data_IF_349324840459
#
_entry.id   IF_349324840459
#
_cell.length_a   1.000
_cell.length_b   1.000
_cell.length_c   1.000
_cell.angle_alpha   90.00
_cell.angle_beta   90.00
_cell.angle_gamma   90.00
#
_symmetry.space_group_name_H-M   'P 1'
#
loop_
_entity.id
_entity.type
_entity.pdbx_description
1 polymer ?
#
# COMPACT_ATOMS: atom_id res chain seq x y z
N UNK A 1 26.96 14.04 -37.05
CA UNK A 1 25.24 13.37 -37.72
C UNK A 1 25.06 12.74 -35.89
N UNK A 2 25.67 12.14 -35.50
CA UNK A 2 25.63 11.42 -34.05
C UNK A 2 25.36 11.57 -32.81
N UNK A 3 25.14 12.99 -32.95
CA UNK A 3 25.12 13.65 -31.12
C UNK A 3 23.22 13.94 -31.34
N UNK A 4 22.31 13.92 -31.56
CA UNK A 4 21.20 14.02 -32.24
C UNK A 4 20.16 12.75 -32.08
N UNK A 5 20.91 11.66 -32.47
CA UNK A 5 20.08 10.25 -32.06
C UNK A 5 20.18 10.11 -30.51
N UNK A 6 21.24 9.85 -29.81
CA UNK A 6 20.94 9.91 -28.44
C UNK A 6 20.29 10.95 -27.67
N UNK A 7 20.36 12.08 -27.84
CA UNK A 7 18.94 12.96 -27.13
C UNK A 7 17.85 12.59 -27.18
N UNK A 8 17.30 12.09 -28.77
CA UNK A 8 16.63 11.29 -29.12
C UNK A 8 15.78 10.29 -28.38
N UNK A 9 16.85 9.14 -28.19
CA UNK A 9 16.56 8.32 -27.46
C UNK A 9 16.64 8.36 -25.98
N UNK A 10 16.54 9.24 -25.27
CA UNK A 10 16.91 9.93 -24.19
C UNK A 10 15.25 10.26 -23.82
N UNK A 11 14.66 10.84 -24.76
CA UNK A 11 13.61 11.10 -24.97
C UNK A 11 12.70 10.21 -24.65
N UNK A 12 12.77 8.71 -25.62
CA UNK A 12 11.89 7.64 -25.39
C UNK A 12 12.05 6.89 -24.32
N UNK A 13 13.20 7.10 -23.32
CA UNK A 13 12.69 6.79 -22.17
C UNK A 13 12.47 7.81 -21.05
N UNK A 14 12.36 8.97 -21.48
CA UNK A 14 11.60 9.81 -20.26
C UNK A 14 10.03 9.85 -21.03
N UNK A 15 9.35 9.11 -21.38
CA UNK A 15 7.91 8.39 -21.37
C UNK A 15 7.82 7.78 -20.04
N UNK A 16 7.46 8.90 -19.36
CA UNK A 16 7.02 8.40 -17.77
C UNK A 16 6.11 7.13 -17.83
N UNK A 17 6.56 6.08 -17.24
CA UNK A 17 5.88 4.96 -16.91
C UNK A 17 5.29 5.99 -15.74
N UNK A 18 3.63 6.45 -15.41
CA UNK A 18 3.08 7.14 -14.67
C UNK A 18 2.51 5.80 -13.93
N UNK A 19 3.35 5.18 -13.55
CA UNK A 19 3.19 4.18 -12.12
C UNK A 19 2.09 4.64 -11.21
N UNK A 20 1.30 3.95 -10.70
CA UNK A 20 0.15 3.98 -9.53
C UNK A 20 0.69 5.08 -8.62
N UNK A 21 0.39 5.53 -8.05
CA UNK A 21 0.75 6.31 -6.77
C UNK A 21 0.00 5.43 -5.73
N UNK A 22 0.52 5.01 -4.75
CA UNK A 22 -0.38 4.15 -3.70
C UNK A 22 -0.39 5.32 -2.51
N UNK A 23 -1.42 5.78 -1.80
CA UNK A 23 -1.57 6.14 -0.65
C UNK A 23 -2.07 5.26 0.73
N UNK A 24 -1.09 5.44 1.56
CA UNK A 24 -1.94 5.02 2.89
C UNK A 24 -1.90 5.88 3.89
N UNK A 25 -3.42 5.48 4.39
CA UNK A 25 -3.59 6.40 6.01
C UNK A 25 -3.70 5.35 7.06
N UNK A 26 -3.89 5.96 8.37
CA UNK A 26 -4.88 5.27 9.79
C UNK A 26 -5.91 5.26 9.30
N UNK A 27 -6.57 3.90 9.41
CA UNK A 27 -8.42 4.36 9.56
C UNK A 27 -8.95 3.86 10.69
N UNK A 28 -9.14 2.95 11.29
CA UNK A 28 -9.38 1.84 12.94
C UNK A 28 -8.77 1.40 13.57
N UNK A 29 -8.40 1.62 14.92
CA UNK A 29 -7.43 1.00 15.82
C UNK A 29 -8.28 0.38 16.59
N UNK A 30 -7.92 -0.31 17.27
CA UNK A 30 -8.26 -1.34 19.69
C UNK A 30 -7.13 -2.00 19.76
N UNK A 31 -7.04 -1.44 20.64
CA UNK A 31 -5.50 -2.01 21.27
C UNK A 31 -4.50 -1.87 20.69
N UNK A 32 -4.74 -0.92 19.78
CA UNK A 32 -3.23 -0.92 19.08
C UNK A 32 -2.86 0.76 18.93
N UNK A 33 -1.87 0.69 18.51
CA UNK A 33 -1.01 2.39 18.42
C UNK A 33 -0.78 1.79 16.40
N UNK A 34 -1.28 2.83 15.57
CA UNK A 34 -0.74 3.07 14.10
C UNK A 34 0.26 3.94 13.91
N UNK A 35 1.12 3.18 13.19
CA UNK A 35 1.90 4.40 12.56
C UNK A 35 1.81 4.20 10.82
N UNK A 36 2.38 5.29 10.40
CA UNK A 36 2.40 5.46 8.61
C UNK A 36 4.41 5.63 8.38
N UNK A 37 4.40 4.28 8.03
CA UNK A 37 6.34 4.63 7.89
C UNK A 37 5.95 5.34 6.13
N UNK A 38 5.76 5.44 5.09
CA UNK A 38 5.76 5.76 4.24
C UNK A 38 4.25 5.85 3.71
N UNK A 39 3.85 7.04 3.36
CA UNK A 39 2.46 7.48 3.41
C UNK A 39 1.91 7.42 1.77
N UNK A 40 3.13 7.28 0.60
CA UNK A 40 2.59 7.91 -0.54
C UNK A 40 3.66 7.24 -1.36
N UNK A 41 3.37 6.86 -2.70
CA UNK A 41 4.73 6.34 -3.49
C UNK A 41 4.39 5.44 -4.25
N UNK A 42 5.30 4.49 -5.14
CA UNK A 42 4.59 3.35 -5.44
C UNK A 42 4.96 2.14 -4.14
N UNK A 43 5.18 2.38 -3.11
CA UNK A 43 5.58 1.64 -1.95
C UNK A 43 4.89 2.37 -1.32
N UNK A 44 4.43 1.66 0.18
CA UNK A 44 3.55 2.30 1.16
C UNK A 44 3.84 1.51 2.14
N UNK A 45 4.12 1.85 3.42
CA UNK A 45 4.03 0.96 5.08
C UNK A 45 3.88 1.87 5.61
N UNK A 46 3.12 1.08 6.56
CA UNK A 46 2.25 0.83 7.99
C UNK A 46 2.47 0.25 8.81
N UNK A 47 2.47 0.59 10.33
CA UNK A 47 2.58 -0.93 11.61
C UNK A 47 1.34 -0.59 12.38
N UNK A 48 0.72 -1.60 13.24
CA UNK A 48 0.24 -1.65 14.13
C UNK A 48 1.04 -2.69 15.27
N UNK A 49 1.22 -1.48 16.49
CA UNK A 49 1.93 -1.97 17.56
C UNK A 49 0.63 -1.90 18.62
N UNK A 50 1.01 -3.58 19.25
CA UNK A 50 0.01 -3.73 20.43
C UNK A 50 0.13 -2.81 21.52
N UNK A 51 -0.76 -2.51 21.98
CA UNK A 51 -0.50 -1.47 23.29
C UNK A 51 -0.85 -2.32 24.39
N UNK A 52 0.21 -2.64 25.32
CA UNK A 52 0.11 -3.15 26.70
C UNK A 52 -0.28 -2.73 27.57
N UNK A 53 -1.23 -3.25 28.54
CA UNK A 53 -1.36 -4.40 29.18
C UNK A 53 -2.93 -4.64 28.44
N UNK A 54 -2.98 -3.68 27.77
CA UNK A 54 -4.52 -3.49 27.19
C UNK A 54 -5.29 -4.86 26.86
N UNK A 55 -6.37 -5.72 27.70
CA UNK A 55 -6.57 -6.88 27.58
C UNK A 55 -7.78 -6.56 26.15
N UNK A 56 -8.02 -7.81 25.68
CA UNK A 56 -8.92 -7.52 24.45
C UNK A 56 -8.69 -7.55 23.22
N UNK A 57 -9.39 -7.85 21.86
CA UNK A 57 -8.91 -8.06 20.56
C UNK A 57 -8.12 -7.04 20.22
N UNK A 58 -6.48 -7.44 19.57
CA UNK A 58 -6.05 -6.68 19.00
C UNK A 58 -6.79 -6.01 17.61
N UNK A 59 -6.49 -5.00 16.72
CA UNK A 59 -7.41 -4.11 15.81
C UNK A 59 -6.66 -3.32 14.97
N UNK A 60 -5.94 -3.75 13.87
CA UNK A 60 -4.92 -2.36 13.17
C UNK A 60 -5.64 -2.44 12.01
N UNK A 61 -6.36 -1.00 11.18
CA UNK A 61 -6.74 -1.20 10.14
C UNK A 61 -6.42 0.40 9.14
N UNK A 62 -5.75 0.40 8.07
CA UNK A 62 -5.53 0.74 6.82
C UNK A 62 -5.95 1.42 5.59
N UNK A 63 -6.44 2.64 5.27
CA UNK A 63 -6.92 3.10 3.86
C UNK A 63 -6.28 3.08 3.02
N UNK A 64 -6.21 2.18 2.38
CA UNK A 64 -4.86 2.12 0.82
C UNK A 64 -5.69 2.47 -0.40
N UNK A 65 -4.93 3.28 -0.85
CA UNK A 65 -5.65 4.07 -2.13
C UNK A 65 -4.47 4.31 -3.19
N UNK A 66 -4.97 3.70 -4.56
CA UNK A 66 -4.51 3.66 -5.73
C UNK A 66 -5.05 4.94 -7.18
N UNK A 67 -4.30 5.93 -7.26
CA UNK A 67 -4.92 7.15 -8.35
C UNK A 67 -5.04 5.97 -9.58
N UNK A 68 -4.65 4.91 -9.82
CA UNK A 68 -5.18 4.54 -11.09
C UNK A 68 -5.64 2.69 -11.26
N UNK A 69 -6.30 2.41 -11.81
CA UNK A 69 -6.30 0.73 -12.24
C UNK A 69 -5.17 -0.05 -12.52
N UNK A 70 -4.64 -0.32 -11.20
CA UNK A 70 -3.46 -1.11 -11.34
C UNK A 70 -3.42 -2.26 -10.37
N UNK A 71 -2.93 -3.87 -10.30
CA UNK A 71 -2.51 -4.64 -9.61
C UNK A 71 -1.90 -4.43 -8.19
N UNK A 72 -2.37 -4.44 -7.11
CA UNK A 72 -1.41 -4.09 -6.11
C UNK A 72 -0.86 -5.51 -5.39
N UNK A 73 0.16 -5.61 -4.87
CA UNK A 73 0.31 -6.46 -3.91
C UNK A 73 0.56 -6.47 -2.42
N UNK A 74 -0.37 -6.89 -2.14
CA UNK A 74 -0.11 -6.79 -0.40
C UNK A 74 0.45 -7.90 0.52
N UNK A 75 1.48 -6.95 1.51
CA UNK A 75 2.20 -7.97 2.40
C UNK A 75 1.86 -7.36 3.91
N UNK A 76 1.61 -8.20 5.12
CA UNK A 76 1.92 -8.05 6.25
C UNK A 76 2.60 -8.84 7.08
N UNK A 77 3.10 -8.87 8.28
CA UNK A 77 3.44 -9.72 8.88
C UNK A 77 3.23 -9.19 10.32
N UNK A 78 3.04 -10.56 11.10
CA UNK A 78 2.92 -10.32 12.58
C UNK A 78 3.73 -10.78 13.91
N UNK A 79 3.90 -10.57 14.65
CA UNK A 79 4.68 -11.32 15.63
C UNK A 79 4.00 -11.29 16.95
N UNK A 80 3.98 -12.25 17.97
CA UNK A 80 4.15 -13.77 16.89
C UNK A 80 3.18 -13.80 15.83
N UNK A 81 3.46 -14.21 14.39
CA UNK A 81 2.08 -14.99 13.81
C UNK A 81 1.37 -15.97 14.55
N UNK A 82 2.04 -16.45 15.25
CA UNK A 82 0.54 -17.32 16.16
C UNK A 82 -0.13 -16.42 16.73
N UNK A 83 -0.16 -15.22 17.07
CA UNK A 83 -1.08 -14.18 17.84
C UNK A 83 -2.17 -13.64 16.39
N UNK A 84 -2.30 -13.74 15.41
CA UNK A 84 -3.17 -13.54 14.47
C UNK A 84 -4.23 -14.64 14.36
N UNK A 85 -5.49 -14.39 15.01
CA UNK A 85 -6.88 -14.78 14.59
C UNK A 85 -7.42 -14.89 13.25
N UNK A 86 -7.28 -13.56 13.01
CA UNK A 86 -7.72 -13.44 11.26
C UNK A 86 -7.34 -11.63 10.47
N UNK A 87 -7.40 -12.27 9.05
CA UNK A 87 -7.13 -11.09 8.90
C UNK A 87 -7.68 -11.01 7.13
N UNK A 88 -8.17 -9.97 6.59
CA UNK A 88 -8.74 -9.53 5.49
C UNK A 88 -7.88 -8.41 4.77
N UNK A 89 -8.20 -8.46 3.74
CA UNK A 89 -8.18 -7.19 2.57
C UNK A 89 -9.58 -7.55 1.69
N UNK A 90 -9.73 -6.31 2.34
CA UNK A 90 -11.11 -5.40 2.06
C UNK A 90 -11.25 -4.37 0.62
N UNK A 91 -11.63 -4.57 -0.50
CA UNK A 91 -11.68 -3.91 -1.64
C UNK A 91 -12.99 -3.04 -1.43
N UNK A 92 -13.26 -1.34 -1.57
CA UNK A 92 -14.36 -0.97 -1.45
C UNK A 92 -14.66 -1.02 -3.08
N UNK A 93 -15.65 -1.55 -3.41
CA UNK A 93 -16.18 -2.30 -4.87
C UNK A 93 -15.10 -1.87 -5.93
N UNK A 94 -14.24 -3.01 -6.81
CA UNK A 94 -13.48 -2.43 -7.77
C UNK A 94 -14.09 -1.95 -8.45
N UNK A 95 -14.02 -1.52 -9.41
CA UNK A 95 -14.25 -0.46 -11.04
C UNK A 95 -14.74 -1.90 -11.30
N UNK A 96 -16.03 -1.85 -12.72
CA UNK A 96 -16.29 -3.00 -12.72
C UNK A 96 -15.45 -3.57 -14.08
N UNK A 97 -14.86 -2.93 -14.55
CA UNK A 97 -13.30 -3.15 -15.46
C UNK A 97 -12.79 -4.52 -14.43
N UNK A 98 -12.63 -4.88 -13.35
CA UNK A 98 -11.68 -6.31 -13.18
C UNK A 98 -13.09 -7.49 -12.68
N UNK A 99 -14.26 -7.36 -13.23
CA UNK A 99 -15.40 -8.34 -13.14
C UNK A 99 -14.86 -8.98 -14.71
N UNK A 100 -14.05 -9.93 -14.92
CA UNK A 100 -14.05 -10.61 -16.24
C UNK A 100 -14.44 -12.18 -15.98
#
# INVERSE_FOLDING_TARGET
>A
MKKVMLFVAAFLFSVGANAATLSLKTFQSSNATQKVDIASGSVVLGSGLATPPKEGIWKSQFDLKSDKTTPVKVTWTFNPDSSLASGWVKFKSAPDDFKK
#
